data_IF_043680957440
#
_entry.id   IF_043680957440
#
_cell.length_a   1.000
_cell.length_b   1.000
_cell.length_c   1.000
_cell.angle_alpha   90.00
_cell.angle_beta   90.00
_cell.angle_gamma   90.00
#
_symmetry.space_group_name_H-M   'P 1'
#
loop_
_entity.id
_entity.type
_entity.pdbx_description
1 polymer ?
#
# COMPACT_ATOMS: atom_id res chain seq x y z
N UNK A 1 3.78 6.44 -2.59
CA UNK A 1 2.02 6.32 -2.47
C UNK A 1 1.91 5.50 -1.69
N UNK A 2 2.36 4.28 -1.88
CA UNK A 2 1.33 3.03 -0.45
C UNK A 2 1.57 3.62 0.90
N UNK A 3 2.80 3.95 1.16
CA UNK A 3 2.75 4.31 2.78
C UNK A 3 1.67 5.62 3.15
N UNK A 4 1.66 6.85 2.08
CA UNK A 4 0.92 7.93 2.25
C UNK A 4 -0.47 7.42 2.49
N UNK A 5 -0.86 6.19 1.64
CA UNK A 5 -2.48 5.74 2.20
C UNK A 5 -2.30 5.34 3.18
N UNK A 6 -1.62 4.41 3.81
CA UNK A 6 -1.67 3.97 5.24
C UNK A 6 -1.69 4.93 6.01
N UNK A 7 -1.12 6.04 5.86
CA UNK A 7 -0.84 7.15 7.04
C UNK A 7 -2.11 8.06 6.97
N UNK A 8 -2.91 7.90 5.95
CA UNK A 8 -4.52 8.59 5.61
C UNK A 8 -5.27 8.15 6.40
N UNK A 9 -4.95 6.44 6.37
CA UNK A 9 -5.83 5.73 6.66
C UNK A 9 -5.54 5.42 8.22
N UNK A 10 -4.75 5.28 8.80
CA UNK A 10 -4.52 5.78 10.07
C UNK A 10 -4.76 6.75 10.93
N UNK A 11 -4.76 8.18 10.38
CA UNK A 11 -5.06 8.96 10.96
C UNK A 11 -6.63 9.75 10.78
N UNK A 12 -7.10 8.85 9.96
CA UNK A 12 -8.61 9.03 10.10
C UNK A 12 -8.97 7.88 11.11
N UNK A 13 -8.61 6.77 11.11
CA UNK A 13 -8.84 5.95 12.44
C UNK A 13 -8.42 6.66 13.29
N UNK A 14 -7.56 7.35 14.13
CA UNK A 14 -7.01 8.07 14.91
C UNK A 14 -8.20 9.28 15.53
N UNK A 15 -8.25 9.58 14.55
CA UNK A 15 -10.05 10.68 14.37
C UNK A 15 -11.19 10.56 15.14
N UNK A 16 -11.65 9.19 13.94
CA UNK A 16 -12.90 8.58 14.90
C UNK A 16 -12.59 7.53 16.26
N UNK A 17 -11.16 7.78 16.69
CA UNK A 17 -10.85 7.09 18.07
C UNK A 17 -11.00 5.62 18.35
N UNK A 18 -10.91 5.35 16.99
CA UNK A 18 -10.75 3.41 17.09
C UNK A 18 -9.08 3.56 17.30
N UNK A 19 -7.98 4.10 17.07
CA UNK A 19 -6.41 4.12 17.33
C UNK A 19 -6.17 5.30 18.00
N UNK A 20 -5.17 5.22 19.24
CA UNK A 20 -4.77 5.88 20.15
C UNK A 20 -2.74 5.93 20.28
N UNK A 21 -2.68 7.04 19.96
CA UNK A 21 -1.01 7.43 19.75
C UNK A 21 -0.44 8.03 18.95
N UNK A 22 1.09 8.03 18.69
CA UNK A 22 1.82 8.74 17.71
C UNK A 22 1.59 8.10 16.29
N UNK A 23 1.32 8.65 14.99
CA UNK A 23 1.06 8.72 13.54
C UNK A 23 2.14 8.17 13.00
N UNK A 24 3.49 8.05 13.70
CA UNK A 24 4.64 8.01 13.11
C UNK A 24 5.12 6.60 13.40
N UNK A 25 4.98 6.63 14.88
CA UNK A 25 5.13 5.57 15.66
C UNK A 25 4.15 4.38 15.03
N UNK A 26 3.31 4.48 14.90
CA UNK A 26 2.00 3.39 14.18
C UNK A 26 2.47 3.55 12.58
N UNK A 27 3.02 4.35 12.03
CA UNK A 27 3.81 3.83 10.52
C UNK A 27 5.04 3.05 10.19
N UNK A 28 6.04 3.69 11.35
CA UNK A 28 7.14 2.88 11.38
C UNK A 28 6.62 1.23 12.16
N UNK A 29 5.65 0.90 12.43
CA UNK A 29 5.23 -0.36 13.40
C UNK A 29 4.36 -1.06 12.53
N UNK A 30 4.24 -0.98 11.16
CA UNK A 30 3.66 -1.05 10.17
C UNK A 30 2.25 -1.32 10.32
N UNK A 31 1.51 -0.62 10.83
CA UNK A 31 -0.29 -1.00 11.62
C UNK A 31 -0.87 -0.54 10.29
N UNK A 32 -0.46 0.17 9.76
CA UNK A 32 -1.59 0.13 8.13
C UNK A 32 -1.66 -1.03 7.79
N UNK A 33 -0.75 -1.90 7.23
CA UNK A 33 -0.80 -3.21 6.54
C UNK A 33 -1.92 -3.84 8.08
N UNK A 34 -2.20 -3.92 8.81
CA UNK A 34 -3.69 -4.44 9.34
C UNK A 34 -4.87 -4.05 8.82
N UNK A 35 -5.00 -2.87 8.20
CA UNK A 35 -6.43 -2.31 8.20
C UNK A 35 -6.30 -2.38 6.42
N UNK A 36 -4.76 -2.27 5.71
CA UNK A 36 -4.61 -2.37 4.66
C UNK A 36 -3.67 -3.28 4.23
N UNK A 37 -4.16 -5.25 4.03
CA UNK A 37 -3.66 -5.69 3.73
C UNK A 37 -2.98 -6.05 2.36
N UNK A 38 -3.23 -5.93 1.12
CA UNK A 38 -3.25 -5.51 0.08
C UNK A 38 -2.09 -4.37 -0.49
N UNK A 39 -1.73 -4.48 -1.70
CA UNK A 39 -0.82 -3.70 -2.06
C UNK A 39 -1.77 -2.03 -2.76
N UNK A 40 -1.44 -1.02 -2.26
CA UNK A 40 -2.01 0.05 -2.92
C UNK A 40 -2.93 0.11 -4.71
N UNK A 41 -1.88 -0.69 -5.35
CA UNK A 41 -2.46 -1.00 -6.89
C UNK A 41 -1.38 -1.39 -7.12
N UNK A 42 -1.94 -1.40 -8.54
CA UNK A 42 -0.50 -2.40 -9.66
C UNK A 42 -0.71 -1.96 -11.25
N UNK A 43 0.02 -2.22 -11.97
CA UNK A 43 0.09 -2.17 -13.52
C UNK A 43 -1.66 -2.93 -13.75
N UNK A 44 -1.91 -2.07 -15.07
CA UNK A 44 -3.27 -2.40 -16.06
C UNK A 44 -3.16 -2.29 -16.91
N UNK A 45 -3.41 -2.80 -18.07
CA UNK A 45 -3.07 -3.44 -19.15
C UNK A 45 -3.95 -4.46 -20.35
N UNK A 46 -3.56 -5.46 -20.72
CA UNK A 46 -4.03 -6.45 -20.87
C UNK A 46 -4.81 -7.29 -20.23
N UNK A 47 -3.56 -7.26 -19.37
CA UNK A 47 -3.97 -7.93 -18.02
C UNK A 47 -4.52 -7.19 -17.10
N UNK A 48 -5.43 -7.95 -16.13
CA UNK A 48 -5.80 -6.73 -14.87
C UNK A 48 -5.01 -6.36 -13.91
N UNK A 49 -3.98 -7.92 -13.72
CA UNK A 49 -2.40 -7.71 -13.39
C UNK A 49 -1.98 -7.40 -13.85
N UNK A 50 -1.14 -6.07 -14.69
CA UNK A 50 -0.37 -6.20 -15.45
C UNK A 50 1.14 -6.41 -15.20
N UNK A 51 1.78 -6.81 -16.67
CA UNK A 51 3.38 -7.82 -15.92
C UNK A 51 4.19 -6.24 -15.84
N UNK A 52 5.72 -7.28 -15.98
CA UNK A 52 6.74 -5.67 -15.92
C UNK A 52 6.67 -5.09 -14.41
N UNK A 53 5.80 -5.14 -13.18
CA UNK A 53 5.85 -4.39 -12.05
C UNK A 53 7.15 -4.51 -11.12
N UNK A 54 7.95 -5.49 -11.84
CA UNK A 54 9.22 -5.75 -10.49
C UNK A 54 10.66 -5.65 -11.73
N UNK A 55 10.58 -5.24 -12.96
CA UNK A 55 11.77 -5.00 -13.89
C UNK A 55 12.10 -3.90 -13.93
N UNK A 56 13.33 -3.84 -14.45
CA UNK A 56 14.10 -2.30 -14.60
C UNK A 56 14.70 -1.39 -13.33
N UNK A 57 13.90 -0.32 -13.11
CA UNK A 57 14.23 0.63 -11.86
C UNK A 57 13.62 0.14 -10.69
N UNK A 58 13.37 -1.30 -10.50
CA UNK A 58 11.87 -1.75 -9.68
C UNK A 58 13.14 -2.12 -8.32
N UNK A 59 12.60 -1.73 -7.13
CA UNK A 59 13.15 -2.23 -6.11
C UNK A 59 12.75 -3.57 -5.59
N UNK A 60 13.62 -4.50 -4.64
CA UNK A 60 13.45 -5.53 -4.33
C UNK A 60 11.94 -5.98 -4.05
N UNK A 61 11.39 -6.66 -3.78
CA UNK A 61 10.08 -6.98 -3.23
C UNK A 61 10.22 -7.34 -1.71
N UNK A 62 9.71 -6.03 -1.14
CA UNK A 62 9.91 -6.16 0.49
C UNK A 62 9.45 -7.41 1.25
N UNK A 63 9.78 -7.61 2.11
CA UNK A 63 9.54 -8.71 3.14
C UNK A 63 8.23 -8.14 4.21
N UNK A 64 8.33 -6.38 4.60
CA UNK A 64 7.38 -5.91 5.21
C UNK A 64 6.02 -6.16 4.97
N UNK A 65 5.39 -6.23 6.50
CA UNK A 65 3.62 -5.68 6.22
C UNK A 65 2.75 -4.87 5.62
N UNK A 66 2.11 -5.61 4.36
CA UNK A 66 1.64 -4.48 3.53
C UNK A 66 2.64 -4.57 1.94
N UNK A 67 4.29 -4.01 2.62
CA UNK A 67 4.91 -3.64 1.52
C UNK A 67 4.92 -5.12 0.71
N UNK A 68 5.03 -6.45 1.14
CA UNK A 68 4.93 -7.41 0.72
C UNK A 68 4.12 -7.33 -0.51
N UNK A 69 2.91 -7.34 -0.70
CA UNK A 69 1.85 -7.42 -1.69
C UNK A 69 1.67 -6.44 -2.43
N UNK A 70 3.03 -5.24 -2.94
CA UNK A 70 2.98 -4.65 -3.77
C UNK A 70 2.97 -5.37 -5.04
N UNK A 71 2.12 -4.53 -5.91
CA UNK A 71 2.63 -5.78 -7.16
C UNK A 71 3.37 -4.78 -8.12
N UNK A 72 4.11 -3.60 -7.76
CA UNK A 72 4.87 -2.58 -8.43
C UNK A 72 5.90 -1.83 -7.24
N UNK A 73 7.08 -1.48 -7.78
CA UNK A 73 8.13 -0.75 -6.45
C UNK A 73 8.71 0.12 -7.91
N UNK A 74 8.25 0.24 -9.16
CA UNK A 74 8.79 1.16 -9.79
C UNK A 74 8.22 2.37 -10.13
N UNK A 75 9.40 3.33 -10.25
CA UNK A 75 9.14 4.75 -10.65
C UNK A 75 8.46 4.80 -11.58
N UNK A 76 7.06 5.45 -11.22
CA UNK A 76 5.92 5.72 -11.89
C UNK A 76 6.27 6.77 -13.47
N UNK A 77 6.04 6.49 -14.58
CA UNK A 77 7.06 6.87 -16.29
C UNK A 77 5.32 7.26 -17.02
N UNK A 78 5.57 8.25 -17.71
CA UNK A 78 4.22 9.05 -18.38
C UNK A 78 3.98 7.62 -19.36
N UNK A 79 2.27 7.23 -19.83
CA UNK A 79 2.28 6.35 -19.99
C UNK A 79 1.95 4.80 -19.29
N UNK A 80 2.54 4.65 -18.21
CA UNK A 80 2.35 3.82 -17.57
C UNK A 80 0.44 3.72 -16.85
N UNK A 81 -0.13 2.63 -17.20
CA UNK A 81 -1.62 3.15 -16.42
C UNK A 81 -1.42 2.28 -15.13
N UNK A 82 -1.84 2.75 -14.05
CA UNK A 82 -2.06 1.79 -12.35
C UNK A 82 -3.41 2.34 -11.89
N UNK A 83 -3.95 1.20 -11.47
CA UNK A 83 -4.99 1.72 -10.12
C UNK A 83 -4.47 2.13 -9.03
N UNK A 84 -5.57 2.63 -8.45
CA UNK A 84 -5.24 3.09 -7.03
C UNK A 84 -6.46 3.21 -6.22
N UNK A 85 -6.29 1.76 -5.51
CA UNK A 85 -7.60 1.03 -4.84
C UNK A 85 -7.01 1.01 -3.06
N UNK A 86 -6.96 1.93 -2.39
CA UNK A 86 -6.65 2.15 -1.11
C UNK A 86 -8.24 1.41 -0.35
N UNK A 87 -7.72 0.41 0.37
CA UNK A 87 -9.05 -0.02 1.37
C UNK A 87 -9.05 0.01 2.95
N UNK A 88 -9.42 -0.47 3.18
CA UNK A 88 -9.75 -0.16 5.27
C UNK A 88 -10.67 -0.93 5.13
N UNK A 89 -10.20 -2.13 5.91
CA UNK A 89 -10.67 -3.37 6.56
C UNK A 89 -10.38 -3.41 8.16
N UNK A 90 -11.61 -4.67 8.62
CA UNK A 90 -11.40 -5.15 10.20
C UNK A 90 -12.07 -6.71 10.12
N UNK A 91 -10.34 -6.81 9.69
CA UNK A 91 -10.35 -8.50 9.05
C UNK A 91 -10.61 -9.38 10.35
N UNK A 92 -10.90 -10.03 10.98
CA UNK A 92 -11.52 -11.49 11.91
C UNK A 92 -9.72 -11.89 12.25
N UNK A 93 -9.46 -12.24 12.88
CA UNK A 93 -8.07 -13.34 12.96
C UNK A 93 -8.71 -15.01 13.25
#
# INVERSE_FOLDING_TARGET
MHILAERIILSHLKDAGILCGDLDEMIEARIGAIFMPHGLGHFMGLDVHDCGGYLGDAEPRSILPGLKALRTTRTLRERMVITIEPGCYFIDT
#
